data_IF_620129631119
#
_entry.id   IF_620129631119
#
_cell.length_a   1.000
_cell.length_b   1.000
_cell.length_c   1.000
_cell.angle_alpha   90.00
_cell.angle_beta   90.00
_cell.angle_gamma   90.00
#
_symmetry.space_group_name_H-M   'P 1'
#
loop_
_entity.id
_entity.type
_entity.pdbx_description
1 polymer ?
#
# COMPACT_ATOMS: atom_id res chain seq x y z
N UNK A 1 -31.35 12.78 69.39
CA UNK A 1 -31.38 13.32 68.28
C UNK A 1 -30.15 13.08 67.44
N UNK A 2 -29.71 12.35 67.20
CA UNK A 2 -28.38 11.82 65.97
C UNK A 2 -28.74 12.10 64.70
N UNK A 3 -28.45 13.01 64.12
CA UNK A 3 -28.55 13.10 62.28
C UNK A 3 -27.26 12.41 61.80
N UNK A 4 -27.00 10.90 61.68
CA UNK A 4 -26.01 10.41 61.17
C UNK A 4 -25.94 10.88 59.63
N UNK A 5 -25.10 11.68 59.14
CA UNK A 5 -24.69 12.31 58.06
C UNK A 5 -23.70 11.28 57.12
N UNK A 6 -24.49 10.33 56.63
CA UNK A 6 -23.78 9.69 55.63
C UNK A 6 -22.79 10.45 54.81
N UNK A 7 -21.85 10.23 54.46
CA UNK A 7 -20.85 10.79 53.66
C UNK A 7 -20.19 9.90 52.69
N UNK A 8 -21.27 10.15 51.31
CA UNK A 8 -20.54 9.21 50.48
C UNK A 8 -19.34 9.75 49.38
N UNK A 9 -18.53 9.19 49.56
CA UNK A 9 -17.71 9.21 49.18
C UNK A 9 -17.62 8.42 47.72
N UNK A 10 -18.03 9.28 46.63
CA UNK A 10 -17.87 8.90 45.41
C UNK A 10 -16.51 8.50 44.88
N UNK A 11 -15.80 7.48 44.43
CA UNK A 11 -14.95 7.01 43.68
C UNK A 11 -14.96 6.94 42.70
N UNK A 12 -15.13 7.74 42.32
CA UNK A 12 -14.66 7.95 40.43
C UNK A 12 -13.72 7.32 39.95
N UNK A 13 -13.78 6.02 39.59
CA UNK A 13 -13.08 5.10 39.06
C UNK A 13 -12.87 5.49 37.61
N UNK A 14 -12.03 6.70 37.30
CA UNK A 14 -11.37 7.11 35.68
C UNK A 14 -10.66 5.76 35.43
N UNK A 15 -11.20 4.96 34.68
CA UNK A 15 -11.03 3.93 33.65
C UNK A 15 -10.16 5.24 32.56
N UNK A 16 -9.10 5.12 32.70
CA UNK A 16 -8.26 5.50 31.37
C UNK A 16 -8.36 4.44 30.82
N UNK A 17 -9.23 4.11 29.39
CA UNK A 17 -9.25 3.70 28.50
C UNK A 17 -8.03 4.36 27.68
N UNK A 18 -6.59 3.52 27.90
CA UNK A 18 -5.79 3.81 27.10
C UNK A 18 -5.86 3.04 25.78
N UNK A 19 -6.54 3.97 24.70
CA UNK A 19 -6.57 3.69 23.09
C UNK A 19 -5.28 3.35 22.94
N UNK A 20 -4.67 2.51 23.34
CA UNK A 20 -3.43 1.91 22.22
C UNK A 20 -4.14 1.80 21.08
N UNK A 21 -3.55 2.64 20.45
CA UNK A 21 -4.00 3.20 18.69
C UNK A 21 -2.48 1.97 18.79
N UNK A 22 -2.97 1.19 18.41
CA UNK A 22 -2.07 0.05 17.62
C UNK A 22 -1.49 0.88 16.14
N UNK A 23 -0.29 1.09 15.80
CA UNK A 23 -0.21 1.55 14.25
C UNK A 23 -0.41 0.68 13.53
N UNK A 24 -1.18 -0.02 13.37
CA UNK A 24 -1.42 -0.99 12.01
C UNK A 24 0.07 -1.37 10.83
N UNK A 25 0.45 -1.80 11.10
CA UNK A 25 1.95 -2.06 9.80
C UNK A 25 0.99 -2.04 8.74
N UNK A 26 1.86 -1.19 7.71
CA UNK A 26 1.49 -1.66 6.03
C UNK A 26 2.26 -2.26 5.54
N UNK A 27 1.63 -3.08 4.75
CA UNK A 27 0.32 -3.47 4.53
C UNK A 27 -0.31 -4.75 5.37
N UNK A 28 -1.04 -3.95 5.81
CA UNK A 28 -1.89 -4.42 6.93
C UNK A 28 -2.87 -6.28 6.47
N UNK A 29 -2.60 -7.03 6.98
CA UNK A 29 -3.24 -8.25 7.09
C UNK A 29 -2.23 -8.75 5.78
N UNK A 30 -1.22 -8.80 5.17
CA UNK A 30 -0.17 -9.14 3.81
C UNK A 30 0.81 -10.41 4.77
N UNK A 31 0.82 -11.23 5.06
CA UNK A 31 2.01 -11.75 6.04
C UNK A 31 3.45 -11.59 4.77
N UNK A 32 4.51 -11.56 6.08
CA UNK A 32 5.70 -11.80 4.73
C UNK A 32 5.73 -12.90 3.53
N UNK A 33 6.33 -12.63 2.85
CA UNK A 33 6.60 -13.77 1.91
C UNK A 33 5.72 -14.07 0.91
N UNK A 34 3.95 -13.44 1.51
CA UNK A 34 3.17 -13.94 0.33
C UNK A 34 3.65 -12.86 -1.15
N UNK A 35 2.96 -13.75 -1.76
CA UNK A 35 2.93 -13.62 -3.39
C UNK A 35 1.75 -13.17 -3.93
N UNK A 36 1.66 -11.81 -4.05
CA UNK A 36 -0.30 -11.89 -4.70
C UNK A 36 0.26 -11.37 -6.79
N UNK A 37 0.14 -12.82 -7.09
CA UNK A 37 0.27 -12.33 -8.62
C UNK A 37 -0.69 -11.61 -8.94
N UNK A 38 -0.08 -11.21 -10.30
CA UNK A 38 -0.79 -9.98 -10.82
C UNK A 38 -0.86 -10.11 -12.50
N UNK A 39 -2.07 -9.99 -13.30
CA UNK A 39 -1.95 -9.85 -14.64
C UNK A 39 -0.92 -8.83 -15.36
N UNK A 40 -0.22 -8.76 -16.21
CA UNK A 40 0.73 -8.04 -16.75
C UNK A 40 -0.43 -6.77 -17.70
N UNK A 41 -1.86 -7.06 -17.94
CA UNK A 41 -3.18 -6.47 -18.46
C UNK A 41 -3.74 -5.72 -17.32
N UNK A 42 -3.50 -5.94 -16.04
CA UNK A 42 -3.66 -5.31 -15.17
C UNK A 42 -3.16 -4.15 -14.46
N UNK A 43 -1.83 -4.54 -14.82
CA UNK A 43 -0.73 -3.51 -14.84
C UNK A 43 -1.01 -2.78 -15.56
N UNK A 44 -0.93 -2.81 -16.92
CA UNK A 44 -0.93 -2.09 -17.91
C UNK A 44 -2.59 -1.23 -18.08
N UNK A 45 -3.43 -1.74 -17.52
CA UNK A 45 -4.64 -0.60 -16.78
C UNK A 45 -4.42 0.39 -16.24
N UNK A 46 -3.21 0.57 -15.17
CA UNK A 46 -3.20 1.48 -14.44
C UNK A 46 -2.31 2.55 -15.30
N UNK A 47 -1.71 2.21 -16.28
CA UNK A 47 -1.24 3.21 -16.87
C UNK A 47 -1.90 4.16 -17.91
N UNK A 48 -3.57 3.75 -17.90
CA UNK A 48 -4.62 4.11 -18.52
C UNK A 48 -5.72 5.15 -17.86
N UNK A 49 -5.20 5.00 -16.65
CA UNK A 49 -6.09 5.51 -15.49
C UNK A 49 -6.03 6.78 -15.71
N UNK A 50 -7.40 7.89 -15.46
CA UNK A 50 -6.88 9.25 -14.98
C UNK A 50 -7.67 9.70 -13.56
N UNK A 51 -7.61 10.18 -13.14
CA UNK A 51 -7.99 11.18 -11.70
C UNK A 51 -8.31 9.63 -10.94
N UNK A 52 -9.73 9.90 -10.22
CA UNK A 52 -9.55 8.56 -9.24
C UNK A 52 -10.06 7.28 -9.67
N UNK A 53 -9.94 5.88 -9.32
CA UNK A 53 -9.81 4.85 -10.65
C UNK A 53 -9.98 3.76 -8.99
N UNK A 54 -10.97 2.57 -9.36
CA UNK A 54 -10.53 1.33 -8.74
C UNK A 54 -10.24 -0.02 -9.48
N UNK A 55 -9.18 0.01 -9.44
CA UNK A 55 -8.75 -1.59 -10.45
C UNK A 55 -8.78 -2.71 -9.21
N UNK A 56 -9.22 -3.96 -9.66
CA UNK A 56 -8.55 -4.98 -9.53
C UNK A 56 -7.59 -5.96 -10.40
N UNK A 57 -6.10 -5.99 -9.28
CA UNK A 57 -5.50 -6.54 -9.95
C UNK A 57 -5.15 -8.02 -9.43
N UNK A 58 -5.04 -8.32 -8.60
CA UNK A 58 -5.57 -10.34 -8.26
C UNK A 58 -7.05 -10.47 -7.72
N UNK A 59 -7.74 -11.58 -7.47
CA UNK A 59 -9.05 -11.83 -6.69
C UNK A 59 -8.84 -11.35 -5.84
N UNK A 60 -7.85 -11.52 -4.99
CA UNK A 60 -7.50 -10.90 -3.48
C UNK A 60 -7.00 -9.44 -3.32
N UNK A 61 -6.91 -8.76 -4.80
CA UNK A 61 -5.76 -7.63 -3.81
C UNK A 61 -6.56 -6.74 -5.14
N UNK A 62 -7.55 -5.68 -4.73
CA UNK A 62 -7.76 -3.99 -5.32
C UNK A 62 -7.40 -3.31 -4.97
N UNK A 63 -6.73 -1.97 -6.15
CA UNK A 63 -6.23 -1.08 -5.71
C UNK A 63 -7.19 0.07 -6.56
N UNK A 64 -7.84 0.84 -4.79
CA UNK A 64 -8.25 2.06 -5.16
C UNK A 64 -7.68 3.32 -4.69
N UNK A 65 -7.40 4.56 -5.85
CA UNK A 65 -6.43 5.72 -5.35
C UNK A 65 -6.72 6.43 -6.58
N UNK A 66 -5.87 7.44 -6.94
CA UNK A 66 -5.81 8.60 -7.72
C UNK A 66 -4.11 8.64 -8.33
N UNK A 67 -4.23 8.86 -9.80
CA UNK A 67 -3.44 9.06 -10.40
C UNK A 67 -2.81 10.68 -9.57
N UNK A 68 -1.06 10.84 -9.37
CA UNK A 68 -0.50 12.13 -8.89
C UNK A 68 -0.25 12.51 -10.21
N UNK A 69 1.02 11.77 -10.68
CA UNK A 69 1.81 11.55 -11.64
C UNK A 69 1.94 11.13 -12.54
N UNK A 70 2.06 11.21 -13.99
CA UNK A 70 2.58 10.68 -15.67
C UNK A 70 3.90 11.24 -15.73
N UNK A 71 4.70 10.24 -16.21
CA UNK A 71 6.08 10.85 -16.64
C UNK A 71 6.18 10.14 -17.56
N UNK A 72 6.88 10.20 -18.95
CA UNK A 72 7.65 10.11 -20.04
C UNK A 72 8.82 10.14 -20.11
N UNK A 73 9.96 9.15 -19.75
CA UNK A 73 11.38 9.10 -20.24
C UNK A 73 11.71 8.24 -21.64
N UNK A 74 12.25 9.31 -22.58
CA UNK A 74 12.17 8.43 -23.94
C UNK A 74 10.73 7.75 -24.40
N UNK A 75 10.92 7.35 -25.42
CA UNK A 75 9.23 6.56 -26.02
C UNK A 75 9.42 5.15 -25.53
N UNK A 76 10.20 4.47 -24.77
CA UNK A 76 10.71 2.99 -24.48
C UNK A 76 10.34 3.39 -23.05
N UNK A 77 10.03 4.44 -21.76
CA UNK A 77 9.91 4.30 -20.61
C UNK A 77 8.75 5.66 -20.09
N UNK A 78 7.84 4.81 -19.25
CA UNK A 78 6.75 5.40 -18.58
C UNK A 78 6.78 5.18 -17.21
N UNK A 79 6.16 6.11 -16.42
CA UNK A 79 6.46 5.65 -14.77
C UNK A 79 5.07 6.85 -14.56
N UNK A 80 4.35 6.04 -13.77
CA UNK A 80 3.30 6.14 -12.93
C UNK A 80 3.29 6.83 -11.25
N UNK A 81 2.70 7.55 -10.88
CA UNK A 81 2.44 7.53 -9.53
C UNK A 81 1.22 7.71 -8.94
N UNK A 82 1.37 6.50 -8.22
CA UNK A 82 -0.43 6.84 -7.74
C UNK A 82 -0.61 6.62 -6.12
N UNK A 83 -1.46 7.31 -5.68
CA UNK A 83 -1.77 7.59 -4.48
C UNK A 83 -2.96 6.91 -4.36
N UNK A 84 -2.98 5.66 -3.23
CA UNK A 84 -3.73 4.89 -2.75
C UNK A 84 -4.82 5.26 -1.83
N UNK A 85 -6.06 4.55 -2.23
CA UNK A 85 -6.99 5.15 -0.55
C UNK A 85 -7.27 4.26 0.22
N UNK A 86 -7.49 3.09 -0.41
CA UNK A 86 -7.59 1.77 0.30
C UNK A 86 -6.60 0.62 1.19
N UNK A 87 -5.10 1.72 0.52
CA UNK A 87 -3.82 0.66 1.31
C UNK A 87 -3.71 1.67 2.22
N UNK A 88 -3.96 2.74 3.40
CA UNK A 88 -3.75 3.34 4.15
C UNK A 88 -2.95 4.93 3.68
N UNK A 89 -2.79 5.12 2.66
CA UNK A 89 -2.66 6.36 1.83
C UNK A 89 -1.08 5.96 1.45
N UNK A 90 -0.74 4.56 0.88
CA UNK A 90 0.48 4.23 0.49
C UNK A 90 0.78 5.18 -0.88
N UNK A 91 1.66 4.81 -1.80
CA UNK A 91 2.25 5.83 -2.81
C UNK A 91 2.44 3.92 -3.96
N UNK A 92 2.16 4.12 -4.90
CA UNK A 92 2.58 3.25 -5.91
C UNK A 92 3.07 3.79 -7.03
N UNK A 93 4.48 3.80 -7.08
CA UNK A 93 5.60 4.14 -8.21
C UNK A 93 5.51 2.25 -9.28
N UNK A 94 4.88 2.88 -10.24
CA UNK A 94 4.83 1.64 -11.57
C UNK A 94 5.49 2.37 -12.39
N UNK A 95 6.67 1.63 -12.92
CA UNK A 95 7.61 2.14 -14.42
C UNK A 95 7.17 0.56 -15.45
N UNK A 96 6.71 1.02 -16.41
CA UNK A 96 6.72 0.31 -18.06
C UNK A 96 7.67 0.58 -18.82
N UNK A 97 8.34 -0.45 -19.00
CA UNK A 97 10.46 -0.21 -19.79
C UNK A 97 9.92 -1.33 -21.23
N UNK A 98 9.84 -0.57 -22.84
CA UNK A 98 10.08 -1.59 -23.98
C UNK A 98 11.36 -2.25 -23.89
N UNK A 99 11.33 -3.51 -23.31
CA UNK A 99 12.70 -4.15 -23.73
C UNK A 99 13.12 -4.48 -25.45
N UNK A 100 14.57 -4.41 -26.01
CA UNK A 100 14.95 -4.29 -27.47
C UNK A 100 14.36 -5.58 -28.14
N UNK A 101 13.79 -6.59 -27.25
CA UNK A 101 12.86 -7.82 -28.11
C UNK A 101 11.20 -7.11 -28.47
N UNK A 102 10.91 -6.06 -28.20
CA UNK A 102 9.74 -5.28 -28.43
C UNK A 102 8.71 -6.08 -27.04
N UNK A 103 9.21 -6.77 -25.75
CA UNK A 103 8.53 -7.18 -25.09
C UNK A 103 8.42 -5.78 -23.79
N UNK A 104 7.11 -5.78 -23.34
CA UNK A 104 7.10 -5.03 -22.14
C UNK A 104 7.48 -5.33 -20.43
N UNK A 105 8.06 -4.64 -19.98
CA UNK A 105 8.20 -5.14 -18.58
C UNK A 105 7.76 -4.03 -17.21
N UNK A 106 7.50 -4.26 -16.18
CA UNK A 106 6.74 -3.69 -15.49
C UNK A 106 7.71 -4.39 -14.13
N UNK A 107 7.93 -2.86 -13.50
CA UNK A 107 8.91 -2.48 -12.41
C UNK A 107 7.63 -1.44 -11.07
N UNK A 108 7.81 -1.70 -9.89
CA UNK A 108 7.55 -0.99 -9.36
C UNK A 108 7.57 -1.34 -7.70
N UNK A 109 7.12 -0.49 -6.95
CA UNK A 109 6.92 -0.65 -5.24
C UNK A 109 6.02 0.37 -5.02
N UNK A 110 4.89 -0.38 -3.79
CA UNK A 110 4.36 -0.06 -2.85
C UNK A 110 4.79 0.87 -1.61
N UNK A 111 4.97 1.82 -1.56
CA UNK A 111 5.56 2.50 -0.11
C UNK A 111 4.68 3.27 0.82
N UNK A 112 4.86 3.43 1.96
CA UNK A 112 3.60 4.39 2.49
C UNK A 112 5.37 4.95 3.36
N UNK A 113 5.00 5.89 3.58
CA UNK A 113 5.62 7.22 4.40
C UNK A 113 5.90 6.70 5.83
N UNK A 114 7.17 6.85 6.34
CA UNK A 114 7.25 6.14 7.81
C UNK A 114 7.08 4.92 8.01
N UNK A 115 6.60 4.48 7.16
CA UNK A 115 6.86 2.66 7.68
C UNK A 115 7.89 1.86 6.74
N UNK A 116 7.73 0.88 7.72
CA UNK A 116 9.17 0.04 7.71
C UNK A 116 8.84 -0.70 6.45
N UNK A 117 7.91 -1.35 6.39
CA UNK A 117 7.56 -2.26 4.80
C UNK A 117 6.80 -1.64 4.73
N UNK A 118 7.19 -2.22 2.78
CA UNK A 118 6.53 -2.12 1.83
C UNK A 118 5.76 -3.11 0.89
N UNK A 119 6.30 -3.06 -0.42
CA UNK A 119 5.57 -4.01 -1.48
C UNK A 119 6.25 -3.93 -2.65
N UNK A 120 6.86 -4.69 -3.21
CA UNK A 120 8.08 -4.64 -4.63
C UNK A 120 7.24 -5.76 -5.69
N UNK A 121 6.93 -5.06 -6.83
CA UNK A 121 6.60 -6.05 -8.12
C UNK A 121 7.71 -6.47 -8.67
N UNK A 122 7.52 -7.86 -8.57
CA UNK A 122 8.92 -8.84 -9.22
C UNK A 122 8.42 -9.45 -10.52
N UNK A 123 9.27 -9.77 -11.75
CA UNK A 123 8.60 -10.71 -12.45
C UNK A 123 9.73 -11.58 -11.87
N UNK A 124 8.64 -12.86 -12.03
CA UNK A 124 9.55 -14.27 -12.44
C UNK A 124 8.48 -15.38 -13.30
N UNK A 125 9.31 -16.09 -13.77
CA UNK A 125 8.65 -17.00 -15.07
C UNK A 125 7.58 -16.65 -15.84
N UNK A 126 7.77 -15.19 -16.04
CA UNK A 126 7.07 -14.20 -16.63
C UNK A 126 5.63 -13.64 -16.76
N UNK A 127 5.70 -13.96 -14.84
CA UNK A 127 4.84 -13.73 -14.02
C UNK A 127 5.10 -12.52 -13.05
N UNK A 128 4.03 -11.74 -12.63
CA UNK A 128 4.24 -10.27 -11.86
C UNK A 128 3.75 -10.76 -10.42
N UNK A 129 4.32 -10.42 -9.60
CA UNK A 129 4.14 -10.73 -8.01
C UNK A 129 4.29 -9.50 -7.45
N UNK A 130 3.51 -9.01 -6.34
CA UNK A 130 3.50 -8.30 -5.39
C UNK A 130 3.88 -9.30 -4.19
N UNK A 131 5.55 -8.82 -3.65
CA UNK A 131 5.86 -9.32 -2.88
C UNK A 131 5.61 -8.55 -1.48
N UNK A 132 5.48 -8.79 -0.33
CA UNK A 132 5.65 -8.16 1.47
C UNK A 132 7.41 -7.93 1.50
N UNK A 133 7.89 -6.83 1.63
CA UNK A 133 9.37 -6.80 2.08
C UNK A 133 9.99 -5.61 2.85
N UNK A 134 10.33 -5.10 3.50
CA UNK A 134 10.89 -4.67 4.53
C UNK A 134 11.58 -2.99 3.10
N UNK A 135 11.29 -2.09 3.60
CA UNK A 135 11.65 -0.93 2.87
C UNK A 135 13.12 -0.66 2.73
N UNK A 136 14.12 -1.11 3.40
CA UNK A 136 15.72 -0.88 3.50
C UNK A 136 15.53 -1.63 2.11
N UNK A 137 15.38 -2.44 1.71
CA UNK A 137 15.47 -3.32 0.30
C UNK A 137 14.99 -2.79 -0.90
N UNK A 138 13.96 -1.65 -0.78
CA UNK A 138 13.49 -1.57 -1.72
C UNK A 138 14.32 0.07 -2.23
N UNK A 139 15.00 0.77 -1.15
CA UNK A 139 15.54 2.21 -1.42
C UNK A 139 17.29 1.69 -1.70
N UNK A 140 17.87 0.98 -1.76
CA UNK A 140 19.48 0.52 -2.29
C UNK A 140 19.81 0.03 -3.63
N UNK A 141 19.48 1.10 -4.54
CA UNK A 141 19.82 1.01 -5.44
C UNK A 141 20.57 2.57 -5.73
#
# INVERSE_FOLDING_TARGET
MNTLKTIFCGYSLLISLALSAQKKSFPENIPYHTKIEVSSDALEKLFHVSGSFTIQLAPSFTLTGSLQNRTVKEASVSTILIKTENLQGATLSLSRSLKSDGSVQYTGHLLKLHDADGMLLIEKDNHYYFIRTEQRFLVSE
#
